data_IF_098190773309
#
_entry.id   IF_098190773309
#
_cell.length_a   1.000
_cell.length_b   1.000
_cell.length_c   1.000
_cell.angle_alpha   90.00
_cell.angle_beta   90.00
_cell.angle_gamma   90.00
#
_symmetry.space_group_name_H-M   'P 1'
#
loop_
_entity.id
_entity.type
_entity.pdbx_description
1 polymer ?
#
# COMPACT_ATOMS: atom_id res chain seq x y z
N UNK A 1 -17.88 -3.85 8.85
CA UNK A 1 -17.01 -3.17 8.28
C UNK A 1 -15.47 -3.49 9.23
N UNK A 2 -14.55 -3.31 8.61
CA UNK A 2 -13.28 -3.20 9.09
C UNK A 2 -12.64 -1.79 8.70
N UNK A 3 -11.86 -1.07 9.63
CA UNK A 3 -11.04 -0.14 9.41
C UNK A 3 -9.88 -0.01 10.08
N UNK A 4 -9.23 -0.04 9.38
CA UNK A 4 -7.65 -0.22 10.59
C UNK A 4 -6.64 1.06 9.84
N UNK A 5 -5.63 1.76 10.33
CA UNK A 5 -4.75 2.74 10.09
C UNK A 5 -3.24 1.94 10.57
N UNK A 6 -2.52 1.49 9.81
CA UNK A 6 -1.26 1.43 9.58
C UNK A 6 -0.61 2.82 10.03
N UNK A 7 0.15 2.90 10.89
CA UNK A 7 1.36 3.79 10.77
C UNK A 7 2.44 3.61 11.21
N UNK A 8 3.10 3.64 10.02
CA UNK A 8 4.74 2.91 9.31
C UNK A 8 6.06 4.38 9.18
N UNK A 9 6.83 3.82 10.32
CA UNK A 9 8.07 5.05 10.16
C UNK A 9 9.47 4.60 9.55
N UNK A 10 9.57 5.12 8.82
CA UNK A 10 10.34 4.87 7.46
C UNK A 10 12.06 5.46 7.75
N UNK A 11 13.29 5.50 7.86
CA UNK A 11 13.90 5.85 7.91
C UNK A 11 14.87 6.13 6.97
N UNK A 12 14.18 6.75 6.33
CA UNK A 12 14.14 7.81 5.07
C UNK A 12 13.51 8.99 4.31
N UNK A 13 13.90 9.90 3.37
CA UNK A 13 13.57 10.74 3.02
C UNK A 13 12.10 10.45 2.16
N UNK A 14 10.81 11.43 2.29
CA UNK A 14 10.18 10.95 1.02
C UNK A 14 10.34 11.14 -0.13
N UNK A 15 11.72 11.43 -0.47
CA UNK A 15 11.84 11.25 -2.12
C UNK A 15 12.36 10.02 -2.25
N UNK A 16 13.45 9.66 -1.25
CA UNK A 16 13.95 8.01 -1.51
C UNK A 16 13.37 7.18 -1.45
N UNK A 17 12.09 7.44 -0.63
CA UNK A 17 10.63 6.70 -0.89
C UNK A 17 10.13 6.70 -1.57
N UNK A 18 9.86 7.56 -2.53
CA UNK A 18 9.03 7.65 -3.84
C UNK A 18 9.67 6.68 -4.92
N UNK A 19 11.32 7.22 -4.72
CA UNK A 19 12.27 6.36 -5.89
C UNK A 19 12.46 4.83 -5.48
N UNK A 20 12.35 4.54 -4.04
CA UNK A 20 12.23 3.15 -3.77
C UNK A 20 10.84 2.11 -4.20
N UNK A 21 9.53 3.18 -4.34
CA UNK A 21 8.78 2.69 -4.42
C UNK A 21 8.40 2.33 -5.90
N UNK A 22 9.03 3.30 -6.72
CA UNK A 22 9.07 3.05 -8.24
C UNK A 22 9.72 2.27 -8.90
N UNK A 23 10.83 1.93 -8.01
CA UNK A 23 11.49 0.84 -7.91
C UNK A 23 10.85 -0.67 -7.63
N UNK A 24 10.25 -0.59 -6.48
CA UNK A 24 9.70 -1.83 -5.94
C UNK A 24 8.33 -2.21 -7.04
N UNK A 25 7.57 -1.57 -8.15
CA UNK A 25 6.50 -1.57 -8.50
C UNK A 25 7.16 -2.48 -9.86
N UNK A 26 8.40 -1.77 -10.50
CA UNK A 26 9.09 -2.33 -11.81
C UNK A 26 8.71 -3.38 -11.44
N UNK A 27 9.74 -3.95 -10.30
CA UNK A 27 10.58 -5.40 -9.93
C UNK A 27 9.11 -6.61 -10.02
N UNK A 28 8.36 -5.83 -9.00
CA UNK A 28 6.97 -6.66 -9.29
C UNK A 28 6.25 -6.78 -10.82
N UNK A 29 6.17 -5.96 -11.45
CA UNK A 29 6.05 -6.43 -12.86
C UNK A 29 6.58 -6.46 -13.47
N UNK A 30 7.73 -6.81 -13.27
CA UNK A 30 8.79 -7.84 -14.31
C UNK A 30 8.77 -9.33 -14.02
N UNK A 31 8.49 -9.72 -12.24
CA UNK A 31 8.03 -11.10 -11.85
C UNK A 31 6.70 -10.90 -12.36
N UNK A 32 5.58 -10.38 -12.43
CA UNK A 32 3.94 -11.30 -12.85
C UNK A 32 4.28 -11.70 -14.50
N UNK A 33 5.34 -10.71 -15.25
CA UNK A 33 5.19 -11.29 -17.09
C UNK A 33 5.54 -12.74 -17.39
N UNK A 34 6.19 -13.55 -16.18
CA UNK A 34 6.62 -14.67 -16.50
C UNK A 34 6.46 -15.75 -16.05
N UNK A 35 5.06 -15.69 -15.29
CA UNK A 35 4.31 -16.83 -14.88
C UNK A 35 2.91 -17.39 -15.45
N UNK A 36 2.41 -16.68 -16.81
CA UNK A 36 1.43 -17.15 -17.35
C UNK A 36 0.44 -16.87 -16.39
N UNK A 37 -0.13 -16.46 -15.47
CA UNK A 37 -1.20 -16.72 -14.94
C UNK A 37 -1.06 -15.06 -13.79
N UNK A 38 -2.32 -14.37 -13.75
CA UNK A 38 -2.50 -13.74 -12.48
C UNK A 38 -2.75 -12.51 -12.44
N UNK A 39 -2.23 -11.48 -13.08
CA UNK A 39 -2.33 -10.19 -13.10
C UNK A 39 -2.85 -10.00 -14.81
N UNK A 40 -3.79 -9.04 -14.99
CA UNK A 40 -4.11 -8.27 -16.22
C UNK A 40 -4.00 -7.22 -16.49
N UNK A 41 -2.41 -5.90 -16.95
CA UNK A 41 -2.90 -5.02 -16.70
C UNK A 41 -3.74 -3.88 -17.76
N UNK A 42 -4.99 -3.78 -17.82
CA UNK A 42 -6.08 -3.33 -18.48
C UNK A 42 -5.69 -1.64 -18.88
N UNK A 43 -5.46 -1.10 -18.21
CA UNK A 43 -4.93 0.94 -17.62
C UNK A 43 -3.93 0.99 -17.26
N UNK A 44 -3.42 1.83 -17.92
CA UNK A 44 -2.10 2.11 -17.28
C UNK A 44 -1.80 3.76 -17.66
N UNK A 45 -2.91 4.95 -17.32
CA UNK A 45 -2.79 6.69 -17.83
C UNK A 45 -2.68 7.11 -17.06
N UNK A 46 -2.31 8.61 -17.41
CA UNK A 46 -2.19 9.55 -16.35
C UNK A 46 -3.60 10.07 -16.45
N UNK A 47 -3.79 10.97 -14.91
CA UNK A 47 -5.39 11.34 -14.83
C UNK A 47 -5.06 12.91 -14.44
N UNK A 48 -5.86 13.51 -14.81
CA UNK A 48 -6.11 15.27 -14.02
C UNK A 48 -7.15 15.31 -13.97
N UNK A 49 -7.72 16.03 -12.84
CA UNK A 49 -9.17 16.67 -12.31
C UNK A 49 -9.78 15.66 -11.87
N UNK A 50 -9.23 14.66 -10.70
CA UNK A 50 -9.83 13.79 -10.15
C UNK A 50 -9.82 13.99 -8.33
N UNK A 51 -10.86 14.85 -8.35
CA UNK A 51 -9.99 15.08 -6.51
C UNK A 51 -9.94 14.00 -5.76
N UNK A 52 -8.75 13.36 -5.32
CA UNK A 52 -8.39 13.28 -3.80
C UNK A 52 -7.93 13.69 -2.70
N UNK A 53 -8.30 12.70 -1.73
CA UNK A 53 -7.73 13.13 -0.42
C UNK A 53 -8.32 14.41 -0.05
N UNK A 54 -9.87 14.52 -0.06
CA UNK A 54 -10.53 15.68 0.20
C UNK A 54 -10.15 16.88 -0.66
N UNK A 55 -9.52 16.72 -1.97
CA UNK A 55 -9.25 17.94 -3.07
C UNK A 55 -7.73 18.53 -2.94
N UNK A 56 -6.98 17.43 -1.58
CA UNK A 56 -5.65 17.62 -1.89
C UNK A 56 -4.87 17.55 -3.08
N UNK A 57 -4.94 16.81 -3.56
CA UNK A 57 -4.74 16.50 -4.51
C UNK A 57 -5.44 15.61 -6.18
N UNK A 58 -4.99 15.88 -6.96
CA UNK A 58 -6.09 16.08 -8.57
C UNK A 58 -5.28 15.44 -9.47
N UNK A 59 -4.47 15.17 -9.95
CA UNK A 59 -3.62 14.70 -10.93
C UNK A 59 -2.72 13.25 -10.14
N UNK A 60 -2.14 12.30 -11.07
CA UNK A 60 -1.32 11.62 -11.07
C UNK A 60 -1.47 10.78 -12.23
N UNK A 61 -1.28 9.13 -11.83
CA UNK A 61 -0.94 8.48 -12.46
C UNK A 61 -2.46 6.91 -12.05
N UNK A 62 -3.16 6.68 -13.06
CA UNK A 62 -4.20 5.82 -12.76
C UNK A 62 -3.61 4.63 -13.71
N UNK A 63 -3.70 3.06 -12.65
CA UNK A 63 -3.66 1.65 -13.08
C UNK A 63 -5.22 0.80 -12.73
N UNK A 64 -5.53 0.34 -13.57
CA UNK A 64 -6.47 -0.68 -13.87
C UNK A 64 -6.05 -2.15 -14.16
N UNK A 65 -5.94 -2.84 -13.09
CA UNK A 65 -5.72 -4.33 -12.87
C UNK A 65 -6.52 -5.37 -12.72
N UNK A 66 -6.47 -6.78 -13.11
CA UNK A 66 -7.56 -7.14 -13.21
C UNK A 66 -6.40 -8.58 -12.35
N UNK A 67 -7.16 -8.83 -11.03
CA UNK A 67 -6.24 -10.34 -10.13
C UNK A 67 -7.60 -11.59 -10.61
N UNK A 68 -6.80 -12.71 -11.12
CA UNK A 68 -7.29 -14.06 -11.78
C UNK A 68 -6.77 -14.75 -10.58
N UNK A 69 -8.11 -14.91 -9.89
CA UNK A 69 -7.57 -15.57 -8.37
C UNK A 69 -8.04 -17.37 -8.13
N UNK A 70 -9.18 -17.39 -9.52
CA UNK A 70 -9.36 -18.99 -9.07
C UNK A 70 -8.40 -19.93 -8.71
N UNK A 71 -6.70 -19.93 -9.25
CA UNK A 71 -5.47 -20.92 -8.76
C UNK A 71 -5.35 -20.65 -7.32
N UNK A 72 -5.16 -19.58 -6.94
CA UNK A 72 -4.88 -18.65 -5.61
C UNK A 72 -5.36 -19.12 -4.73
N UNK A 73 -6.86 -18.77 -4.74
CA UNK A 73 -7.74 -19.41 -4.01
C UNK A 73 -7.07 -20.66 -3.17
N UNK A 74 -7.40 -20.62 -1.90
CA UNK A 74 -7.10 -22.07 -1.12
C UNK A 74 -8.11 -23.29 -1.32
N UNK A 75 -8.16 -24.17 -1.47
CA UNK A 75 -8.93 -24.96 -1.71
C UNK A 75 -9.87 -25.06 -0.71
N UNK A 76 -9.65 -24.96 0.37
CA UNK A 76 -10.39 -25.35 1.89
C UNK A 76 -11.26 -23.72 2.26
N UNK A 77 -10.95 -22.79 1.59
CA UNK A 77 -11.77 -21.64 1.34
C UNK A 77 -12.59 -21.44 0.38
N UNK A 78 -12.36 -22.33 -0.66
CA UNK A 78 -13.63 -22.06 -2.11
C UNK A 78 -14.55 -22.61 -1.85
N UNK A 79 -14.96 -22.95 -1.29
CA UNK A 79 -17.09 -23.71 -1.22
C UNK A 79 -17.32 -22.46 0.08
N UNK A 80 -16.82 -21.29 0.71
CA UNK A 80 -17.18 -19.82 1.04
C UNK A 80 -17.08 -19.23 0.12
N UNK A 81 -16.32 -19.09 -0.87
CA UNK A 81 -16.14 -17.74 -2.08
C UNK A 81 -17.43 -17.96 -2.99
N UNK A 82 -18.06 -17.19 -2.76
CA UNK A 82 -18.96 -16.46 -4.23
C UNK A 82 -18.28 -16.88 -5.42
N UNK A 83 -19.26 -17.12 -6.63
CA UNK A 83 -17.98 -17.84 -7.57
C UNK A 83 -17.89 -16.34 -8.78
N UNK A 84 -18.15 -15.24 -7.83
CA UNK A 84 -18.01 -14.15 -8.63
C UNK A 84 -16.82 -13.40 -8.02
N UNK A 85 -15.93 -14.24 -6.89
CA UNK A 85 -14.99 -13.71 -6.18
C UNK A 85 -13.60 -14.34 -7.18
N UNK A 86 -13.44 -14.52 -7.73
CA UNK A 86 -12.18 -15.20 -8.48
C UNK A 86 -11.63 -14.48 -9.51
N UNK A 87 -12.40 -13.62 -10.05
CA UNK A 87 -11.66 -12.06 -10.69
C UNK A 87 -11.74 -10.91 -9.94
N UNK A 88 -10.60 -10.33 -9.43
CA UNK A 88 -10.68 -9.05 -8.68
C UNK A 88 -10.01 -7.28 -9.20
N UNK A 89 -10.31 -7.27 -9.63
CA UNK A 89 -10.18 -5.78 -10.17
C UNK A 89 -9.68 -4.75 -9.13
N UNK A 90 -8.68 -4.04 -9.64
CA UNK A 90 -8.17 -2.76 -8.86
C UNK A 90 -7.77 -1.72 -9.74
N UNK A 91 -8.75 -0.41 -8.67
CA UNK A 91 -8.27 0.30 -9.06
C UNK A 91 -7.44 1.81 -8.46
N UNK A 92 -6.23 1.86 -9.03
CA UNK A 92 -5.28 2.36 -8.56
C UNK A 92 -4.94 3.98 -9.02
N UNK A 93 -4.89 4.69 -8.20
CA UNK A 93 -4.66 6.60 -8.27
C UNK A 93 -3.74 6.86 -7.41
N UNK A 94 -2.38 6.86 -7.72
CA UNK A 94 -1.40 7.13 -7.29
C UNK A 94 -0.82 8.75 -8.23
N UNK A 95 -1.36 9.73 -6.98
CA UNK A 95 -1.06 11.25 -6.79
C UNK A 95 0.20 11.28 -5.18
N UNK A 96 1.38 11.28 -5.59
CA UNK A 96 2.12 11.19 -4.49
C UNK A 96 2.45 12.47 -3.39
N UNK A 97 2.03 12.70 -3.02
CA UNK A 97 2.28 11.32 -1.18
C UNK A 97 1.36 10.85 -0.95
N UNK A 98 -0.44 10.78 -1.85
CA UNK A 98 -0.87 10.26 -1.43
C UNK A 98 -1.30 9.24 -3.05
N UNK A 99 -2.00 8.01 -2.05
CA UNK A 99 -2.64 6.77 -2.98
C UNK A 99 -3.73 6.65 -2.39
N UNK A 100 -4.36 5.83 -3.50
CA UNK A 100 -6.01 5.61 -3.28
C UNK A 100 -5.64 3.77 -4.31
N UNK A 101 -6.22 2.91 -3.52
CA UNK A 101 -6.33 1.70 -4.51
C UNK A 101 -7.78 1.28 -3.65
N UNK A 102 -8.56 0.97 -5.00
CA UNK A 102 -9.87 0.32 -4.46
C UNK A 102 -9.81 -1.28 -5.18
N UNK A 103 -10.04 -2.36 -4.73
CA UNK A 103 -10.32 -3.31 -4.60
C UNK A 103 -11.60 -3.90 -4.92
N UNK A 104 -12.40 -4.65 -5.96
CA UNK A 104 -13.73 -4.88 -6.30
C UNK A 104 -13.74 -6.48 -7.43
N UNK A 105 -15.23 -6.90 -7.19
CA UNK A 105 -15.52 -8.00 -7.98
C UNK A 105 -16.61 -7.92 -8.51
N UNK A 106 -16.72 -7.08 -9.93
CA UNK A 106 -17.87 -6.74 -10.41
C UNK A 106 -18.43 -7.87 -10.94
N UNK A 107 -18.25 -9.40 -10.90
CA UNK A 107 -18.94 -10.26 -11.31
C UNK A 107 -19.72 -10.65 -9.92
N UNK A 108 -19.55 -10.13 -8.79
CA UNK A 108 -20.43 -10.63 -7.54
C UNK A 108 -20.95 -9.12 -7.21
N UNK A 109 -20.57 -8.47 -7.05
CA UNK A 109 -21.17 -7.19 -6.79
C UNK A 109 -20.80 -6.22 -7.37
N UNK A 110 -21.17 -6.09 -8.89
CA UNK A 110 -21.29 -4.89 -9.96
C UNK A 110 -21.15 -3.76 -9.76
N UNK A 111 -22.60 -3.05 -8.48
CA UNK A 111 -22.23 -1.65 -7.67
C UNK A 111 -21.70 -1.10 -6.49
N UNK A 112 -20.77 -2.34 -6.15
CA UNK A 112 -19.33 -2.14 -4.92
C UNK A 112 -20.35 -1.95 -4.04
N UNK A 113 -21.53 -2.22 -3.51
CA UNK A 113 -21.88 -2.27 -2.39
C UNK A 113 -22.37 -2.89 -1.29
N UNK A 114 -21.73 -4.39 -1.81
CA UNK A 114 -22.16 -5.68 -0.89
C UNK A 114 -20.49 -5.81 -0.61
N UNK A 115 -19.62 -5.81 -1.37
CA UNK A 115 -17.96 -5.09 -0.55
C UNK A 115 -16.95 -4.54 -1.58
N UNK A 116 -15.95 -3.98 -0.64
CA UNK A 116 -14.91 -3.70 -1.11
C UNK A 116 -14.46 -3.26 -0.52
N UNK A 117 -12.56 -3.10 -1.17
CA UNK A 117 -11.47 -3.10 -0.14
C UNK A 117 -11.03 -1.65 -0.87
N UNK A 118 -10.52 -0.61 0.33
CA UNK A 118 -10.02 1.01 -0.23
C UNK A 118 -8.72 0.59 0.77
N UNK A 119 -7.36 1.11 0.40
CA UNK A 119 -6.83 1.00 0.74
C UNK A 119 -6.24 2.89 0.61
N UNK A 120 -6.13 3.51 1.36
CA UNK A 120 -5.60 4.75 1.61
C UNK A 120 -4.39 5.31 1.98
N UNK A 121 -3.51 5.73 1.45
CA UNK A 121 -1.89 6.15 1.87
C UNK A 121 -1.74 7.40 1.53
N UNK A 122 -1.15 7.82 2.88
CA UNK A 122 -0.20 9.29 3.23
C UNK A 122 1.01 9.21 3.64
N UNK A 123 1.76 9.47 2.58
CA UNK A 123 3.59 9.62 3.43
C UNK A 123 3.70 11.34 3.83
N UNK A 124 4.33 11.18 5.14
CA UNK A 124 4.84 12.51 5.64
C UNK A 124 5.69 12.15 5.97
N UNK A 125 7.11 13.45 5.74
CA UNK A 125 8.43 13.76 5.91
C UNK A 125 7.97 14.35 7.25
N UNK A 126 9.24 14.25 7.76
CA UNK A 126 9.86 14.79 8.95
C UNK A 126 8.60 14.18 10.35
N UNK A 127 8.44 13.43 10.15
CA UNK A 127 7.22 12.71 10.79
C UNK A 127 7.14 11.16 11.60
N UNK A 128 7.01 11.08 12.73
CA UNK A 128 7.02 10.01 12.97
C UNK A 128 5.51 8.96 13.73
N UNK A 129 4.34 9.32 13.06
CA UNK A 129 3.01 8.53 12.98
C UNK A 129 2.43 9.43 14.04
N UNK A 130 2.49 10.76 14.23
CA UNK A 130 1.72 11.22 15.71
C UNK A 130 0.32 12.43 15.32
N UNK A 131 0.25 11.69 14.02
CA UNK A 131 -1.22 13.08 13.40
C UNK A 131 -2.23 12.34 14.17
N UNK A 132 -3.36 12.45 14.48
CA UNK A 132 -4.06 11.95 15.15
C UNK A 132 -5.51 11.37 13.38
N UNK A 133 -5.29 12.17 12.48
CA UNK A 133 -5.99 11.83 11.33
C UNK A 133 -5.44 12.58 10.15
N UNK A 134 -4.10 11.90 10.17
CA UNK A 134 -3.68 12.24 8.74
C UNK A 134 -4.33 12.79 7.32
N UNK A 135 -5.13 11.19 7.23
CA UNK A 135 -5.68 10.93 6.05
C UNK A 135 -7.19 12.07 5.96
N UNK A 136 -7.83 12.29 7.18
CA UNK A 136 -9.15 13.06 7.18
C UNK A 136 -10.33 12.24 7.31
N UNK A 137 -10.06 10.84 7.76
CA UNK A 137 -11.14 10.17 8.03
C UNK A 137 -12.31 10.78 8.97
N UNK A 138 -13.79 10.66 7.87
CA UNK A 138 -14.93 11.17 8.91
C UNK A 138 -15.32 10.59 10.48
N UNK A 139 -16.09 10.88 10.72
CA UNK A 139 -15.88 11.00 12.32
C UNK A 139 -16.50 9.50 12.71
N UNK A 140 -17.24 8.71 11.49
CA UNK A 140 -17.67 7.62 11.91
C UNK A 140 -16.37 6.70 11.32
N UNK A 141 -15.85 6.70 10.69
CA UNK A 141 -14.69 5.69 10.54
C UNK A 141 -13.72 6.24 11.26
N UNK A 142 -13.57 7.50 11.42
CA UNK A 142 -12.46 7.46 12.57
C UNK A 142 -12.57 7.01 14.14
N UNK A 143 -14.17 6.77 14.25
CA UNK A 143 -14.38 6.25 15.89
C UNK A 143 -14.58 4.62 15.73
N UNK A 144 -14.10 4.03 14.44
CA UNK A 144 -14.43 2.60 14.28
C UNK A 144 -12.68 2.30 13.92
N UNK A 145 -11.89 3.17 13.36
CA UNK A 145 -10.67 2.55 12.95
C UNK A 145 -9.55 2.36 13.99
N UNK A 146 -9.19 0.88 14.00
CA UNK A 146 -7.85 0.44 15.19
C UNK A 146 -6.35 1.41 14.61
N UNK A 147 -5.66 1.71 15.31
CA UNK A 147 -4.45 2.05 14.75
C UNK A 147 -3.48 1.04 15.12
N UNK A 148 -2.65 1.04 14.26
CA UNK A 148 -1.64 -0.03 14.52
C UNK A 148 -0.12 0.65 13.98
N UNK A 149 0.81 0.46 14.70
CA UNK A 149 2.20 1.33 14.99
C UNK A 149 3.02 -0.15 14.48
N UNK A 150 3.86 -0.03 13.12
CA UNK A 150 4.45 -0.98 12.53
C UNK A 150 5.20 -0.77 12.94
N UNK A 151 6.26 -1.77 13.37
CA UNK A 151 7.68 -1.82 13.65
C UNK A 151 7.78 -2.64 12.15
N UNK A 152 9.33 -2.22 11.57
CA UNK A 152 9.99 -2.91 9.95
C UNK A 152 11.17 -3.33 10.73
N UNK A 153 11.58 -3.08 11.96
CA UNK A 153 12.90 -3.70 12.37
C UNK A 153 13.00 -4.71 13.51
N UNK A 154 11.52 -5.38 13.84
CA UNK A 154 11.71 -6.46 14.77
C UNK A 154 11.96 -7.55 13.50
N UNK A 155 12.35 -8.14 12.70
CA UNK A 155 12.59 -9.31 12.24
C UNK A 155 13.75 -8.97 11.32
N UNK A 156 14.32 -7.54 11.27
CA UNK A 156 15.49 -7.06 11.03
C UNK A 156 16.98 -6.59 11.47
N UNK A 157 17.13 -6.68 12.32
CA UNK A 157 17.74 -6.51 13.73
C UNK A 157 19.35 -6.52 13.12
N UNK A 158 19.40 -7.27 12.33
CA UNK A 158 21.17 -7.66 11.14
C UNK A 158 21.38 -6.69 10.44
N UNK A 159 20.78 -6.24 9.48
CA UNK A 159 20.39 -5.62 8.30
C UNK A 159 21.46 -4.39 8.62
N UNK A 160 22.12 -4.08 7.68
CA UNK A 160 23.09 -2.22 7.91
C UNK A 160 23.10 -2.53 6.49
N UNK A 161 22.62 -1.52 5.75
CA UNK A 161 23.19 -0.45 4.82
C UNK A 161 24.59 -0.02 4.50
N UNK A 162 25.45 -0.51 3.65
CA UNK A 162 26.26 -0.05 3.77
C UNK A 162 26.54 1.10 3.25
N UNK A 163 25.29 1.41 1.88
CA UNK A 163 25.57 2.62 1.45
C UNK A 163 24.78 3.77 1.69
N UNK A 164 23.47 3.51 2.00
CA UNK A 164 22.74 4.55 2.94
C UNK A 164 23.75 5.08 4.80
N UNK A 165 24.19 4.35 4.69
CA UNK A 165 25.15 4.42 6.08
C UNK A 165 23.57 3.99 7.31
N UNK A 166 22.41 3.35 6.92
CA UNK A 166 21.46 2.93 8.04
C UNK A 166 21.10 1.88 8.40
N UNK A 167 20.80 1.58 9.40
CA UNK A 167 20.25 0.12 10.86
C UNK A 167 21.46 -0.04 11.18
N UNK A 168 21.79 -1.16 12.19
CA UNK A 168 20.33 -1.97 12.03
C UNK A 168 19.56 -1.01 12.90
N UNK A 169 17.86 -1.74 12.49
CA UNK A 169 16.74 -0.92 13.26
C UNK A 169 16.64 -1.76 14.56
N UNK A 170 16.75 -1.23 15.55
CA UNK A 170 17.25 -2.00 16.85
C UNK A 170 17.05 -0.94 18.02
N UNK A 171 15.87 -1.44 19.43
CA UNK A 171 15.59 -0.63 20.10
C UNK A 171 14.41 0.46 19.84
N UNK A 172 14.34 1.26 20.41
CA UNK A 172 13.78 2.43 19.65
C UNK A 172 14.28 3.32 18.76
N UNK A 173 14.43 2.76 17.41
CA UNK A 173 15.28 3.76 16.26
C UNK A 173 13.74 4.45 15.50
N UNK A 174 12.65 3.94 15.99
CA UNK A 174 11.84 4.70 15.54
C UNK A 174 11.47 6.44 16.04
N UNK A 175 12.53 6.50 16.82
CA UNK A 175 12.28 7.82 17.37
C UNK A 175 13.42 8.32 17.24
N UNK A 176 14.29 8.17 16.98
CA UNK A 176 16.04 8.29 16.77
C UNK A 176 16.43 8.53 15.49
N UNK A 177 15.38 7.82 14.32
CA UNK A 177 16.30 7.78 13.11
C UNK A 177 15.97 9.21 12.55
N UNK A 178 17.04 9.44 11.74
CA UNK A 178 17.32 10.69 10.59
C UNK A 178 17.60 10.13 9.32
N UNK A 179 17.24 10.49 8.04
CA UNK A 179 15.74 11.28 7.95
C UNK A 179 15.18 10.33 8.66
N UNK A 180 13.95 11.01 8.54
CA UNK A 180 12.65 10.15 8.93
C UNK A 180 11.20 10.68 8.33
N UNK A 181 10.48 9.16 7.82
CA UNK A 181 9.05 9.45 7.48
C UNK A 181 8.21 8.63 7.84
N UNK A 182 6.66 9.27 8.10
CA UNK A 182 5.77 7.90 7.97
C UNK A 182 4.41 7.99 7.49
N UNK A 183 4.12 6.60 6.87
CA UNK A 183 3.17 5.97 6.15
C UNK A 183 2.42 6.42 6.92
N UNK A 184 0.90 6.67 6.58
CA UNK A 184 0.02 6.63 6.76
C UNK A 184 -1.04 5.68 6.07
N UNK A 185 -1.80 4.44 6.19
CA UNK A 185 -2.13 3.85 5.50
C UNK A 185 -3.46 2.87 5.97
N UNK A 186 -4.16 3.35 6.05
CA UNK A 186 -5.54 3.49 5.98
C UNK A 186 -6.59 2.03 5.12
N UNK A 187 -6.66 0.66 5.80
CA UNK A 187 -7.87 -0.51 5.05
C UNK A 187 -8.85 -0.32 5.55
N UNK A 188 -9.78 -0.40 4.92
CA UNK A 188 -11.23 -0.35 5.05
C UNK A 188 -11.83 -1.58 4.04
N UNK A 189 -12.25 -2.07 4.91
CA UNK A 189 -12.89 -3.67 4.14
C UNK A 189 -14.35 -3.52 4.52
N UNK A 190 -15.24 -3.51 3.69
CA UNK A 190 -17.10 -2.98 3.89
C UNK A 190 -17.49 -4.24 3.17
N UNK A 191 -17.88 -5.18 4.16
CA UNK A 191 -19.55 -5.91 3.79
C UNK A 191 -20.43 -5.78 4.14
N UNK A 192 -21.51 -5.60 3.07
CA UNK A 192 -23.03 -5.52 3.30
C UNK A 192 -23.63 -6.30 3.32
N UNK A 193 -23.21 -7.57 2.78
CA UNK A 193 -24.19 -8.49 2.37
C UNK A 193 -23.58 -9.30 4.04
N UNK A 194 -25.04 -10.25 4.51
CA UNK A 194 -24.91 -11.18 5.20
C UNK A 194 -25.04 -12.54 4.45
N UNK A 195 -23.64 -13.49 4.86
CA UNK A 195 -23.24 -14.36 4.12
C UNK A 195 -22.33 -15.22 4.93
N UNK A 196 -22.54 -16.51 5.41
CA UNK A 196 -22.00 -17.39 6.18
C UNK A 196 -20.34 -17.08 6.40
N UNK A 197 -19.78 -16.38 5.11
CA UNK A 197 -18.52 -16.80 5.20
C UNK A 197 -17.70 -15.06 5.13
N UNK A 198 -18.99 -13.87 5.38
CA UNK A 198 -18.45 -12.74 5.97
C UNK A 198 -17.17 -12.48 6.24
N UNK A 199 -17.48 -13.11 7.98
CA UNK A 199 -16.51 -12.53 9.24
C UNK A 199 -15.15 -12.97 9.11
N UNK A 200 -15.38 -14.47 8.39
CA UNK A 200 -14.01 -15.20 7.80
C UNK A 200 -12.84 -14.48 6.82
N UNK A 201 -14.09 -13.85 6.21
CA UNK A 201 -13.45 -13.28 4.75
C UNK A 201 -12.75 -11.94 5.61
N UNK A 202 -13.49 -10.90 5.80
CA UNK A 202 -12.76 -9.43 7.00
C UNK A 202 -11.73 -9.95 7.85
N UNK A 203 -11.79 -11.31 8.58
CA UNK A 203 -10.46 -11.49 8.98
C UNK A 203 -9.32 -11.80 8.59
N UNK A 204 -9.52 -12.53 6.97
CA UNK A 204 -8.58 -12.81 6.25
C UNK A 204 -7.97 -12.04 5.38
N UNK A 205 -9.12 -10.22 4.97
CA UNK A 205 -8.67 -9.62 4.43
C UNK A 205 -7.41 -9.03 5.38
N UNK A 206 -7.82 -8.73 7.04
CA UNK A 206 -6.94 -8.39 8.19
C UNK A 206 -5.86 -8.98 8.30
N UNK A 207 -6.04 -9.83 8.43
CA UNK A 207 -4.16 -10.79 8.65
C UNK A 207 -3.79 -10.68 7.11
N UNK A 208 -3.81 -10.59 6.39
CA UNK A 208 -3.07 -10.78 4.71
C UNK A 208 -2.70 -9.18 4.72
N UNK A 209 -3.86 -8.49 5.06
CA UNK A 209 -3.24 -7.05 4.91
C UNK A 209 -2.17 -6.56 5.69
N UNK A 210 -2.53 -6.79 6.75
CA UNK A 210 -1.27 -6.59 8.19
C UNK A 210 -0.07 -7.32 7.48
N UNK A 211 0.37 -8.41 7.32
CA UNK A 211 1.60 -9.47 6.49
C UNK A 211 2.08 -8.94 5.54
N UNK A 212 1.12 -8.97 4.62
CA UNK A 212 1.71 -7.62 3.16
C UNK A 212 1.96 -6.64 3.20
N UNK A 213 1.72 -5.22 4.22
CA UNK A 213 1.85 -4.04 4.30
C UNK A 213 3.61 -4.51 5.18
N UNK A 214 3.59 -5.17 5.94
CA UNK A 214 4.91 -5.62 7.00
C UNK A 214 6.36 -5.89 6.03
N UNK A 215 5.39 -6.88 5.31
CA UNK A 215 7.08 -7.66 4.44
C UNK A 215 6.90 -6.30 3.30
N UNK A 216 6.09 -5.47 2.68
CA UNK A 216 6.36 -4.65 1.67
C UNK A 216 6.99 -3.58 2.16
N UNK A 217 6.91 -2.69 2.98
CA UNK A 217 7.78 -1.66 3.93
C UNK A 217 9.20 -2.48 4.03
N UNK A 218 9.18 -3.49 5.05
CA UNK A 218 10.71 -4.06 4.95
C UNK A 218 11.34 -4.42 3.87
N UNK A 219 11.35 -4.86 2.55
CA UNK A 219 11.54 -5.28 1.34
C UNK A 219 11.96 -3.43 0.93
N UNK A 220 10.74 -2.94 0.92
CA UNK A 220 11.45 -1.81 0.60
C UNK A 220 12.51 -0.86 1.39
N UNK A 221 12.35 -0.97 2.63
CA UNK A 221 13.14 -0.37 3.38
C UNK A 221 14.83 -1.42 2.61
N UNK A 222 14.52 -2.54 2.59
CA UNK A 222 16.10 -3.17 2.06
C UNK A 222 16.38 -2.86 1.00
N UNK A 223 15.47 -2.51 -0.03
CA UNK A 223 15.97 -2.17 -1.52
C UNK A 223 16.69 -0.80 -1.57
N UNK A 224 15.93 0.16 -0.80
CA UNK A 224 16.39 1.42 -1.02
C UNK A 224 17.58 1.29 -0.17
N UNK A 225 17.73 0.84 0.61
CA UNK A 225 19.44 0.51 1.34
C UNK A 225 20.46 0.15 0.16
N UNK A 226 20.13 -0.65 -0.78
CA UNK A 226 21.07 -1.08 -1.61
C UNK A 226 21.54 -0.23 -3.06
N UNK A 227 19.81 0.19 -3.72
CA UNK A 227 20.32 1.19 -4.84
C UNK A 227 20.46 2.49 -4.26
N UNK A 228 21.56 2.78 -5.61
CA UNK A 228 22.24 4.13 -5.76
C UNK A 228 20.55 5.14 -6.35
N UNK A 229 20.76 5.82 -5.66
CA UNK A 229 19.85 7.36 -5.83
C UNK A 229 21.38 8.61 -6.05
N UNK A 230 22.29 8.37 -6.54
CA UNK A 230 23.45 9.17 -7.11
C UNK A 230 23.20 9.70 -8.65
N UNK A 231 22.06 9.60 -9.42
CA UNK A 231 21.50 10.34 -10.52
C UNK A 231 20.47 10.97 -10.60
N UNK A 232 20.27 11.64 -9.72
CA UNK A 232 19.04 12.87 -9.83
C UNK A 232 19.56 14.55 -9.46
N UNK A 233 20.91 14.56 -9.64
CA UNK A 233 21.31 15.68 -9.57
C UNK A 233 22.64 16.51 -10.45
N UNK A 234 22.67 15.23 -11.89
CA UNK A 234 23.00 15.81 -12.99
C UNK A 234 21.83 16.13 -14.02
N UNK A 235 21.41 17.65 -13.96
CA UNK A 235 20.65 18.17 -15.30
C UNK A 235 20.08 18.88 -15.68
N UNK A 236 20.92 20.26 -14.71
CA UNK A 236 20.04 21.41 -14.80
C UNK A 236 21.71 22.15 -14.85
N UNK A 237 22.66 22.10 -15.12
CA UNK A 237 23.45 22.95 -15.18
C UNK A 237 25.07 22.58 -16.39
N UNK A 238 24.16 22.50 -17.24
CA UNK A 238 24.94 22.94 -18.42
C UNK A 238 24.12 23.17 -20.01
N UNK A 239 23.51 24.27 -19.85
CA UNK A 239 23.60 24.87 -21.03
C UNK A 239 23.92 26.26 -21.00
N UNK A 240 25.43 26.53 -21.46
CA UNK A 240 25.38 28.08 -21.13
C UNK A 240 25.39 28.51 -22.68
#
# INVERSE_FOLDING_TARGET
MLVREYRIVMPMTTAEFQIGRAFAYMETARKQTHKGEGVEIVQDDPFDNIPLCHGRYNEGQFTHKIYHLRSKIPSFVRPFVPNGLTRIHEHSWNSFPYLLTELYAPEWDENREKFSIRFETLCLGDNRGKDENALGLDRDMLRRREVVKMNIGEDNTNFRSKRAKRGPLVGNWQEKCKPCMCVYKVVTCNVRTHFPGAEKLVGLVSTKSTKGIKIYFRVLYLTVGVVSFNSARRDESNDI
#
